data_IF_458106667132
#
_entry.id   IF_458106667132
#
_cell.length_a   1.000
_cell.length_b   1.000
_cell.length_c   1.000
_cell.angle_alpha   90.00
_cell.angle_beta   90.00
_cell.angle_gamma   90.00
#
_symmetry.space_group_name_H-M   'P 1'
#
loop_
_entity.id
_entity.type
_entity.pdbx_description
1 polymer ?
#
# COMPACT_ATOMS: atom_id res chain seq x y z
N UNK A 1 15.20 -28.46 -30.73
CA UNK A 1 14.43 -27.11 -30.47
C UNK A 1 13.78 -26.61 -29.67
N UNK A 2 12.89 -27.57 -28.64
CA UNK A 2 12.66 -27.35 -27.97
C UNK A 2 13.20 -26.68 -26.43
N UNK A 3 14.21 -27.09 -25.93
CA UNK A 3 15.02 -26.44 -25.37
C UNK A 3 15.64 -24.76 -25.48
N UNK A 4 15.92 -24.59 -26.96
CA UNK A 4 15.74 -23.19 -27.67
C UNK A 4 15.08 -22.17 -27.62
N UNK A 5 13.43 -22.67 -27.70
CA UNK A 5 12.30 -21.96 -27.24
C UNK A 5 12.24 -21.66 -26.36
N UNK A 6 12.38 -22.33 -25.09
CA UNK A 6 12.75 -22.16 -23.76
C UNK A 6 13.38 -21.07 -23.08
N UNK A 7 14.49 -20.95 -23.53
CA UNK A 7 15.40 -20.43 -23.44
C UNK A 7 15.49 -19.07 -23.78
N UNK A 8 14.85 -18.70 -25.15
CA UNK A 8 14.86 -17.39 -25.78
C UNK A 8 13.65 -16.81 -25.38
N UNK A 9 12.47 -17.57 -24.65
CA UNK A 9 11.31 -17.00 -23.86
C UNK A 9 11.83 -16.09 -22.56
N UNK A 10 13.07 -17.57 -21.80
CA UNK A 10 13.62 -17.14 -20.70
C UNK A 10 14.50 -15.53 -21.18
N UNK A 11 15.48 -15.24 -22.35
CA UNK A 11 16.22 -14.36 -22.17
C UNK A 11 15.29 -13.28 -22.56
N UNK A 12 14.15 -13.35 -23.11
CA UNK A 12 12.98 -12.51 -23.25
C UNK A 12 12.45 -11.86 -22.04
N UNK A 13 11.90 -12.63 -21.27
CA UNK A 13 11.26 -12.29 -19.85
C UNK A 13 12.48 -11.52 -18.69
N UNK A 14 13.44 -12.32 -19.21
CA UNK A 14 14.55 -11.60 -17.99
C UNK A 14 15.37 -9.67 -18.65
N UNK A 15 14.94 -9.63 -20.05
CA UNK A 15 14.99 -8.17 -20.40
C UNK A 15 13.95 -7.65 -20.94
N UNK A 16 13.01 -8.16 -20.42
CA UNK A 16 11.95 -7.15 -19.91
C UNK A 16 11.44 -7.15 -18.76
N UNK A 17 12.12 -7.46 -17.94
CA UNK A 17 12.43 -7.16 -16.17
C UNK A 17 13.08 -5.75 -16.42
N UNK A 18 14.11 -5.94 -16.25
CA UNK A 18 15.17 -4.51 -16.33
C UNK A 18 14.51 -3.38 -17.02
N UNK A 19 12.78 -2.82 -17.50
CA UNK A 19 12.75 -2.12 -18.02
C UNK A 19 11.06 -1.60 -17.53
N UNK A 20 10.62 -3.02 -16.69
CA UNK A 20 9.02 -3.07 -15.63
C UNK A 20 9.77 -2.99 -14.67
N UNK A 21 10.40 -3.15 -13.87
CA UNK A 21 10.59 -2.84 -12.35
C UNK A 21 11.64 -1.80 -11.90
N UNK A 22 10.97 -0.61 -11.50
CA UNK A 22 12.16 -0.08 -11.19
C UNK A 22 11.89 0.68 -9.77
N UNK A 23 12.50 1.34 -9.11
CA UNK A 23 12.42 2.17 -7.87
C UNK A 23 12.39 3.59 -8.04
N UNK A 24 11.35 4.54 -8.28
CA UNK A 24 11.55 5.59 -8.31
C UNK A 24 10.54 6.24 -7.67
N UNK A 25 10.62 7.59 -7.15
CA UNK A 25 9.84 8.50 -6.54
C UNK A 25 8.52 8.03 -6.94
N UNK A 26 7.67 8.30 -6.13
CA UNK A 26 5.86 8.37 -7.18
C UNK A 26 5.74 9.85 -7.17
N UNK A 27 4.65 10.04 -7.94
CA UNK A 27 4.24 12.02 -8.30
C UNK A 27 3.77 11.94 -6.90
N UNK A 28 3.66 13.09 -6.97
CA UNK A 28 2.86 13.86 -5.58
C UNK A 28 1.10 13.86 -5.74
N UNK A 29 0.17 13.16 -5.05
CA UNK A 29 -1.15 13.08 -4.67
C UNK A 29 -1.66 13.14 -3.69
N UNK A 30 -2.86 13.64 -3.97
CA UNK A 30 -4.10 13.48 -2.68
C UNK A 30 -4.98 12.79 -3.14
N UNK A 31 -5.27 11.75 -1.80
CA UNK A 31 -5.93 10.02 -1.83
C UNK A 31 -6.96 10.29 -0.90
N UNK A 32 -8.04 9.22 -1.33
CA UNK A 32 -9.38 9.60 0.00
C UNK A 32 -9.54 8.15 -0.63
N UNK A 33 -9.62 7.48 0.49
CA UNK A 33 -10.69 6.35 0.84
C UNK A 33 -11.50 6.22 1.49
N UNK A 34 -12.76 6.21 1.54
CA UNK A 34 -14.18 5.96 2.34
C UNK A 34 -14.08 4.96 3.11
N UNK A 35 -13.65 3.28 2.40
CA UNK A 35 -14.04 1.92 2.72
C UNK A 35 -12.79 1.71 3.57
N UNK A 36 -12.79 0.41 4.16
CA UNK A 36 -11.52 -0.58 4.08
C UNK A 36 -12.37 -1.87 4.56
N UNK A 37 -11.40 -2.89 4.33
CA UNK A 37 -11.93 -4.26 4.71
C UNK A 37 -11.45 -5.11 5.52
N UNK A 38 -11.67 -5.92 6.76
CA UNK A 38 -10.70 -6.53 6.94
C UNK A 38 -10.39 -8.28 6.27
N UNK A 39 -10.00 -8.65 6.09
CA UNK A 39 -9.58 -9.87 5.38
C UNK A 39 -9.73 -11.18 5.89
N UNK A 40 -9.73 -11.13 7.41
CA UNK A 40 -10.44 -12.14 8.05
C UNK A 40 -11.75 -12.61 8.53
N UNK A 41 -12.45 -10.93 8.79
CA UNK A 41 -13.76 -10.77 9.28
C UNK A 41 -14.64 -10.68 8.24
N UNK A 42 -14.48 -10.26 6.87
CA UNK A 42 -15.07 -9.49 5.77
C UNK A 42 -16.03 -8.32 6.16
N UNK A 43 -15.73 -7.86 7.24
CA UNK A 43 -16.11 -6.75 7.63
C UNK A 43 -16.02 -5.05 7.07
N UNK A 44 -16.91 -4.32 6.02
CA UNK A 44 -16.57 -3.18 5.55
C UNK A 44 -16.60 -2.08 6.54
N UNK A 45 -15.36 -1.59 6.83
CA UNK A 45 -15.31 -0.11 7.80
C UNK A 45 -15.29 1.13 7.64
N UNK A 46 -15.84 1.90 7.58
CA UNK A 46 -15.60 3.65 7.06
C UNK A 46 -14.47 3.53 8.06
N UNK A 47 -13.25 3.72 7.69
CA UNK A 47 -12.35 4.58 7.61
C UNK A 47 -11.87 5.97 7.28
N UNK A 48 -12.23 6.47 6.19
CA UNK A 48 -12.25 7.83 6.09
C UNK A 48 -10.70 8.33 5.98
N UNK A 49 -10.17 7.24 5.17
CA UNK A 49 -8.82 7.78 4.98
C UNK A 49 -8.13 8.31 4.18
N UNK A 50 -7.85 9.79 4.77
CA UNK A 50 -7.33 10.74 3.44
C UNK A 50 -5.81 10.43 3.58
N UNK A 51 -4.88 10.63 2.53
CA UNK A 51 -3.40 10.71 2.27
C UNK A 51 -3.26 12.08 1.43
N UNK A 52 -1.83 12.33 1.53
CA UNK A 52 -0.91 13.00 1.07
C UNK A 52 0.59 12.55 0.77
N UNK A 53 0.61 12.40 -0.65
CA UNK A 53 2.35 11.99 -1.03
C UNK A 53 2.95 12.99 -1.18
N UNK A 54 3.93 13.26 -1.13
CA UNK A 54 4.98 13.89 -1.35
C UNK A 54 6.66 13.58 -1.97
N UNK A 55 6.61 13.06 -3.21
CA UNK A 55 7.63 12.16 -3.30
C UNK A 55 7.84 10.73 -2.47
N UNK A 56 8.50 10.54 -1.69
CA UNK A 56 8.82 9.17 -0.71
C UNK A 56 8.09 9.23 0.31
N UNK A 57 7.55 10.19 0.67
CA UNK A 57 6.60 9.87 1.79
C UNK A 57 5.27 10.43 1.64
N UNK A 58 4.25 9.78 2.49
CA UNK A 58 2.70 9.58 2.15
C UNK A 58 2.63 9.80 3.71
N UNK A 59 1.75 11.04 4.27
CA UNK A 59 1.04 10.56 5.14
C UNK A 59 -0.69 10.76 5.37
N UNK A 60 -1.05 9.90 6.22
CA UNK A 60 -2.05 9.42 6.26
C UNK A 60 -2.88 9.85 7.59
N UNK A 61 -4.35 9.63 7.47
CA UNK A 61 -5.28 10.71 8.62
C UNK A 61 -6.39 9.25 8.17
N UNK A 62 -6.87 8.69 9.21
CA UNK A 62 -8.08 8.00 9.57
C UNK A 62 -8.44 7.43 10.86
N UNK A 63 -9.53 6.85 11.08
CA UNK A 63 -10.16 6.16 12.13
C UNK A 63 -9.93 4.59 11.89
N UNK A 64 -8.84 4.53 12.64
CA UNK A 64 -9.07 2.77 12.89
C UNK A 64 -10.25 2.11 13.28
N UNK A 65 -10.15 0.65 12.98
CA UNK A 65 -11.22 -0.26 13.36
C UNK A 65 -11.05 -0.50 15.00
N UNK A 66 -10.97 0.34 15.72
CA UNK A 66 -10.95 0.87 17.18
C UNK A 66 -11.68 1.75 17.84
N UNK A 67 -11.94 2.76 16.57
CA UNK A 67 -12.52 3.98 16.19
C UNK A 67 -11.81 4.81 17.01
N UNK A 68 -10.39 5.21 16.72
CA UNK A 68 -9.17 5.80 17.12
C UNK A 68 -8.87 6.67 16.58
N UNK A 69 -8.57 8.17 15.69
CA UNK A 69 -8.21 8.66 15.09
C UNK A 69 -6.60 7.89 15.16
N UNK A 70 -6.32 7.83 13.83
CA UNK A 70 -4.26 7.23 13.56
C UNK A 70 -3.94 8.37 12.92
N UNK A 71 -3.02 8.31 12.94
CA UNK A 71 -1.88 9.09 11.25
C UNK A 71 -0.52 7.80 11.16
N UNK A 72 -0.65 8.08 10.36
CA UNK A 72 0.22 6.90 9.35
C UNK A 72 1.38 8.19 8.24
N UNK A 73 2.60 7.51 8.80
CA UNK A 73 3.83 7.93 7.75
C UNK A 73 4.22 7.02 7.13
N UNK A 74 4.31 6.67 5.97
CA UNK A 74 5.06 5.78 5.07
C UNK A 74 6.42 6.21 4.19
N UNK A 75 7.12 5.50 3.93
CA UNK A 75 7.98 5.49 3.04
C UNK A 75 7.00 5.06 2.09
N UNK A 76 6.91 5.13 0.03
CA UNK A 76 6.50 4.61 -0.63
C UNK A 76 7.46 5.26 -1.98
N UNK A 77 7.29 3.56 -2.78
CA UNK A 77 8.08 3.98 -3.85
C UNK A 77 7.51 2.71 -4.96
N UNK A 78 7.57 4.02 -6.12
CA UNK A 78 7.07 2.84 -7.17
C UNK A 78 7.77 2.40 -7.87
N UNK A 79 7.42 0.87 -7.79
CA UNK A 79 8.09 -0.60 -8.68
C UNK A 79 7.83 -0.91 -9.78
N UNK A 80 6.82 -0.43 -10.61
CA UNK A 80 6.07 -1.21 -11.56
C UNK A 80 5.35 -0.01 -12.68
N UNK A 81 5.48 0.81 -13.68
CA UNK A 81 4.28 1.81 -14.23
C UNK A 81 4.40 1.13 -15.65
N UNK A 82 2.77 1.29 -16.26
CA UNK A 82 2.48 1.44 -17.42
C UNK A 82 1.64 2.88 -17.71
N UNK A 83 1.45 3.35 -18.98
CA UNK A 83 0.67 4.19 -19.28
C UNK A 83 -0.45 4.60 -18.29
N UNK A 84 -1.44 3.29 -17.56
CA UNK A 84 -2.31 3.50 -16.79
C UNK A 84 -2.24 2.28 -15.60
N UNK A 85 -1.00 2.19 -15.27
CA UNK A 85 -1.14 1.37 -14.07
C UNK A 85 0.05 1.67 -13.27
N UNK A 86 -0.13 1.75 -12.14
CA UNK A 86 1.34 2.20 -11.19
C UNK A 86 1.25 0.91 -9.94
N UNK A 87 1.74 0.57 -9.77
CA UNK A 87 2.32 -0.44 -8.40
C UNK A 87 3.35 -0.02 -7.92
N UNK A 88 2.75 0.43 -6.52
CA UNK A 88 3.91 0.94 -5.71
C UNK A 88 3.80 0.06 -3.85
N UNK A 89 5.23 -0.15 -3.35
CA UNK A 89 5.46 -0.81 -2.40
C UNK A 89 5.29 0.59 -1.07
N UNK A 90 4.92 0.28 0.33
CA UNK A 90 5.01 0.89 1.18
C UNK A 90 5.37 0.60 2.62
N UNK A 91 5.99 0.62 3.43
CA UNK A 91 6.67 0.97 4.40
C UNK A 91 6.63 1.88 5.42
N UNK A 92 6.29 1.71 7.02
CA UNK A 92 6.06 2.48 7.92
C UNK A 92 5.85 2.44 9.29
N UNK A 93 5.01 3.73 9.72
CA UNK A 93 4.69 3.18 11.34
C UNK A 93 3.20 3.92 11.10
N UNK A 94 2.30 4.11 11.93
CA UNK A 94 1.16 4.28 11.48
C UNK A 94 0.63 4.74 14.14
N UNK A 95 0.67 5.78 14.58
CA UNK A 95 0.33 6.24 15.54
C UNK A 95 -1.30 6.53 15.73
N UNK A 96 -1.71 5.37 17.05
CA UNK A 96 -2.66 5.26 17.87
C UNK A 96 -3.86 4.55 17.94
N UNK A 97 -3.35 3.34 17.71
CA UNK A 97 -3.90 1.55 18.30
C UNK A 97 -3.82 1.62 19.46
N UNK A 98 -3.08 2.43 20.13
CA UNK A 98 -3.04 2.29 22.02
C UNK A 98 -2.79 0.95 22.50
N UNK A 99 -1.78 0.37 21.80
CA UNK A 99 -1.56 -1.27 22.06
C UNK A 99 -2.25 -2.43 21.96
N UNK A 100 -3.59 -1.67 21.03
CA UNK A 100 -4.59 -2.85 21.03
C UNK A 100 -4.15 -4.11 20.13
N UNK A 101 -3.35 -3.94 19.46
CA UNK A 101 -2.69 -4.94 18.53
C UNK A 101 -1.34 -6.00 18.81
N UNK A 102 -1.01 -5.49 20.61
CA UNK A 102 -0.38 -6.46 20.95
C UNK A 102 -0.73 -7.88 21.66
N UNK A 103 0.00 -8.92 21.22
CA UNK A 103 -0.69 -9.77 21.09
C UNK A 103 -1.48 -10.58 20.46
N UNK A 104 -1.65 -9.62 19.41
CA UNK A 104 -3.23 -9.86 18.40
C UNK A 104 -2.47 -11.37 17.73
N UNK A 105 -3.55 -12.03 17.81
CA UNK A 105 -3.34 -14.13 17.11
C UNK A 105 -3.27 -14.27 15.93
N UNK A 106 -3.97 -13.41 14.82
CA UNK A 106 -3.48 -12.98 13.78
C UNK A 106 -2.45 -12.21 12.70
N UNK A 107 -2.08 -11.31 13.60
CA UNK A 107 -1.07 -10.40 13.39
C UNK A 107 0.06 -11.18 13.32
N UNK A 108 1.08 -11.20 12.24
CA UNK A 108 2.57 -11.88 12.57
C UNK A 108 3.46 -10.79 13.28
N UNK A 109 4.32 -11.22 14.19
CA UNK A 109 4.85 -10.69 15.44
C UNK A 109 4.23 -9.37 16.24
N UNK A 110 3.00 -9.84 16.67
CA UNK A 110 1.78 -9.01 17.15
C UNK A 110 2.77 -8.91 18.73
N UNK A 111 3.31 -9.96 19.23
CA UNK A 111 4.06 -10.45 20.37
C UNK A 111 5.09 -9.73 21.13
N UNK A 112 6.16 -9.00 19.82
CA UNK A 112 7.03 -8.40 19.89
C UNK A 112 6.99 -6.86 20.07
N UNK A 113 8.53 -6.25 20.88
CA UNK A 113 8.45 -4.88 21.43
C UNK A 113 7.66 -4.01 19.66
N UNK A 114 7.83 -4.29 18.85
CA UNK A 114 7.08 -3.57 17.74
C UNK A 114 5.70 -3.24 18.09
N UNK A 115 4.78 -3.94 18.59
CA UNK A 115 3.71 -3.46 19.08
C UNK A 115 3.32 -3.47 20.41
N UNK A 116 3.73 -2.85 21.43
CA UNK A 116 4.41 -2.91 22.82
C UNK A 116 4.26 -1.39 22.86
N UNK A 117 4.20 -0.42 21.72
CA UNK A 117 4.12 0.85 21.61
C UNK A 117 3.05 1.12 21.26
N UNK A 118 2.34 3.05 21.04
CA UNK A 118 1.61 3.05 20.28
C UNK A 118 1.77 3.21 18.84
N UNK A 119 3.15 3.14 18.27
CA UNK A 119 3.43 3.06 17.02
C UNK A 119 3.68 1.66 16.80
N UNK A 120 2.54 1.37 15.60
CA UNK A 120 2.38 0.29 14.95
C UNK A 120 3.68 0.58 13.70
N UNK A 121 4.38 -0.86 12.89
CA UNK A 121 4.65 -1.19 11.76
C UNK A 121 3.21 -1.22 10.99
N UNK A 122 3.65 -0.98 9.92
CA UNK A 122 2.96 -0.76 8.56
C UNK A 122 3.63 -0.88 7.21
N UNK A 123 3.05 -2.25 6.21
CA UNK A 123 4.15 -2.35 5.36
C UNK A 123 3.23 -2.78 4.17
N UNK A 124 2.97 -2.63 2.87
CA UNK A 124 1.70 -3.20 2.20
C UNK A 124 2.18 -2.77 0.70
N UNK A 125 1.10 -2.88 -0.42
CA UNK A 125 1.08 -2.39 -1.61
C UNK A 125 0.19 -1.85 -2.11
N UNK A 126 0.58 -0.58 -3.11
CA UNK A 126 -1.11 -0.20 -3.83
C UNK A 126 -1.18 -0.38 -5.13
N UNK A 127 -1.99 -0.77 -5.88
CA UNK A 127 -2.18 -0.59 -7.23
C UNK A 127 -3.20 0.55 -7.64
N UNK A 128 -2.80 1.26 -8.94
CA UNK A 128 -3.51 2.51 -9.18
C UNK A 128 -3.73 2.39 -10.54
N UNK A 129 -5.12 2.50 -10.94
CA UNK A 129 -5.53 2.40 -12.09
C UNK A 129 -5.91 4.03 -12.80
N UNK A 130 -5.04 4.35 -13.43
CA UNK A 130 -5.37 5.81 -14.32
C UNK A 130 -6.52 5.89 -15.28
N UNK A 131 -7.65 6.71 -14.60
CA UNK A 131 -8.89 6.82 -15.63
C UNK A 131 -8.58 7.83 -16.35
N UNK A 132 -7.82 9.03 -15.61
CA UNK A 132 -7.25 10.05 -16.78
C UNK A 132 -6.00 10.71 -16.01
N UNK A 133 -5.62 11.24 -16.67
CA UNK A 133 -4.11 11.72 -15.92
C UNK A 133 -4.01 12.37 -14.33
N UNK A 134 -4.73 12.94 -14.52
CA UNK A 134 -4.72 13.38 -12.67
C UNK A 134 -6.01 12.38 -11.74
N UNK A 135 -6.57 11.64 -12.37
CA UNK A 135 -7.20 10.64 -11.22
C UNK A 135 -7.25 9.42 -11.73
N UNK A 136 -6.70 8.36 -10.52
CA UNK A 136 -6.67 7.30 -10.39
C UNK A 136 -7.65 6.77 -9.34
N UNK A 137 -8.29 5.45 -10.01
CA UNK A 137 -8.79 4.41 -8.93
C UNK A 137 -7.53 3.59 -7.69
N UNK A 138 -7.42 4.01 -6.56
CA UNK A 138 -6.44 3.51 -5.61
C UNK A 138 -6.94 1.79 -4.89
N UNK A 139 -6.47 1.28 -5.13
CA UNK A 139 -6.74 -0.39 -4.01
C UNK A 139 -5.24 -0.39 -3.22
N UNK A 140 -5.24 -0.51 -2.14
CA UNK A 140 -4.37 -0.82 -1.04
C UNK A 140 -4.68 -1.88 -0.16
N UNK A 141 -3.24 -2.63 -0.26
CA UNK A 141 -3.27 -4.01 0.27
C UNK A 141 -2.06 -4.06 1.69
N UNK A 142 -2.68 -3.87 3.01
CA UNK A 142 -2.00 -3.93 3.84
C UNK A 142 -1.85 -5.22 4.56
N UNK A 143 -1.35 -6.28 5.53
CA UNK A 143 -0.93 -7.79 5.98
C UNK A 143 -2.81 -7.64 6.55
N UNK A 144 -4.00 -7.42 6.76
CA UNK A 144 -5.11 -7.84 7.68
C UNK A 144 -6.20 -6.48 7.22
N UNK A 145 -5.90 -5.72 6.01
CA UNK A 145 -6.72 -4.65 5.47
C UNK A 145 -6.58 -4.68 4.06
N UNK A 146 -7.70 -4.52 3.07
CA UNK A 146 -7.54 -3.80 1.86
C UNK A 146 -8.40 -1.78 2.02
N UNK A 147 -8.02 -1.33 1.04
CA UNK A 147 -9.16 0.00 0.74
C UNK A 147 -9.05 -0.31 -0.75
N UNK A 148 -10.07 0.80 -0.84
CA UNK A 148 -10.70 1.11 -2.43
C UNK A 148 -10.78 2.93 -2.12
N UNK A 149 -9.79 3.52 -2.78
CA UNK A 149 -10.04 4.57 -2.67
C UNK A 149 -9.94 5.40 -4.47
N UNK A 150 -9.41 6.54 -4.20
CA UNK A 150 -9.57 7.44 -5.26
C UNK A 150 -8.10 8.33 -5.08
N UNK A 151 -7.22 8.83 -6.13
CA UNK A 151 -6.03 9.56 -5.87
C UNK A 151 -6.14 10.90 -7.03
N UNK A 152 -6.05 11.66 -6.85
CA UNK A 152 -5.82 13.30 -7.58
C UNK A 152 -3.99 13.80 -7.51
N UNK A 153 -3.48 13.74 -8.52
CA UNK A 153 -2.46 13.99 -9.33
C UNK A 153 -2.58 15.53 -8.93
N UNK A 154 -1.02 16.08 -8.04
CA UNK A 154 -0.67 17.28 -7.80
C UNK A 154 -0.32 18.17 -9.05
#
# INVERSE_FOLDING_TARGET
MRYLLLSLLFTCSLQAQDKLFHWQKPDSYVSYAPFSTHYFRGDIAQTHLTSINYGWAELGFFINSYREPTIALCYKTEVFETRRWRFHLMAGTAYGYKKKLYNYPTIPLSGTILFKTDFVPVGGATVEYFVSQKLAIKATFIPLVGGLGLNFTI
#
